data_IF_926967295847
#
_entry.id   IF_926967295847
#
_cell.length_a   1.000
_cell.length_b   1.000
_cell.length_c   1.000
_cell.angle_alpha   90.00
_cell.angle_beta   90.00
_cell.angle_gamma   90.00
#
_symmetry.space_group_name_H-M   'P 1'
#
loop_
_entity.id
_entity.type
_entity.pdbx_description
1 polymer ?
#
# COMPACT_ATOMS: atom_id res chain seq x y z
N UNK A 1 -26.75 29.18 12.26
CA UNK A 1 -26.23 28.80 10.70
C UNK A 1 -27.03 27.37 11.38
N UNK A 2 -27.47 27.10 10.44
CA UNK A 2 -27.90 25.66 9.61
C UNK A 2 -27.51 25.10 8.79
N UNK A 3 -26.84 23.68 8.63
CA UNK A 3 -26.39 22.73 7.67
C UNK A 3 -27.57 22.68 6.41
N UNK A 4 -27.33 22.59 5.36
CA UNK A 4 -28.10 22.11 4.75
C UNK A 4 -28.62 20.59 4.51
N UNK A 5 -30.09 20.28 4.30
CA UNK A 5 -30.53 18.88 4.48
C UNK A 5 -29.45 17.87 3.92
N UNK A 6 -28.99 18.04 2.97
CA UNK A 6 -27.94 17.12 1.81
C UNK A 6 -26.31 17.33 2.28
N UNK A 7 -26.30 17.60 3.73
CA UNK A 7 -25.13 18.17 4.31
C UNK A 7 -24.07 16.82 4.48
N UNK A 8 -23.39 16.53 4.36
CA UNK A 8 -22.35 15.02 4.53
C UNK A 8 -21.07 15.48 4.86
N UNK A 9 -20.82 15.04 6.18
CA UNK A 9 -19.38 15.19 6.42
C UNK A 9 -18.12 13.94 6.86
N UNK A 10 -17.54 13.89 5.80
CA UNK A 10 -16.54 12.96 5.56
C UNK A 10 -15.07 12.51 5.78
N UNK A 11 -14.48 12.01 7.00
CA UNK A 11 -13.20 12.17 7.82
C UNK A 11 -12.62 11.11 7.32
N UNK A 12 -11.32 11.08 7.14
CA UNK A 12 -10.41 9.98 6.77
C UNK A 12 -8.80 10.12 7.88
N UNK A 13 -8.52 9.05 8.33
CA UNK A 13 -7.30 9.06 8.88
C UNK A 13 -6.50 7.70 9.02
N UNK A 14 -5.11 7.48 9.61
CA UNK A 14 -4.81 6.20 9.36
C UNK A 14 -4.01 6.06 10.98
N UNK A 15 -5.20 5.47 11.58
CA UNK A 15 -4.43 5.00 13.10
C UNK A 15 -3.00 4.23 13.03
N UNK A 16 -2.56 4.83 14.34
CA UNK A 16 -1.30 4.54 14.44
C UNK A 16 0.15 5.32 13.77
N UNK A 17 -0.18 6.26 12.89
CA UNK A 17 0.55 6.52 11.42
C UNK A 17 1.01 7.97 12.43
N UNK A 18 0.19 8.46 13.51
CA UNK A 18 0.78 9.68 14.27
C UNK A 18 1.27 9.95 15.45
N UNK A 19 2.05 10.71 15.98
CA UNK A 19 2.55 10.85 17.16
C UNK A 19 1.16 10.74 17.98
N UNK A 20 0.72 10.18 19.37
CA UNK A 20 -0.79 10.39 20.35
C UNK A 20 -0.93 11.84 20.54
N UNK A 21 -0.16 12.56 20.48
CA UNK A 21 -0.74 14.27 20.11
C UNK A 21 -1.70 14.41 19.05
N UNK A 22 -1.94 13.74 17.64
CA UNK A 22 -2.37 14.53 16.78
C UNK A 22 -3.81 12.82 16.38
N UNK A 23 -4.01 11.90 17.05
CA UNK A 23 -5.38 11.22 17.27
C UNK A 23 -6.48 11.69 17.33
N UNK A 24 -6.96 11.70 16.36
CA UNK A 24 -8.64 11.77 16.59
C UNK A 24 -9.33 11.71 18.30
N UNK A 25 -9.36 13.33 19.13
CA UNK A 25 -9.93 12.58 20.51
C UNK A 25 -10.82 11.53 20.17
N UNK A 26 -11.40 11.39 21.43
CA UNK A 26 -12.64 10.21 21.68
C UNK A 26 -13.75 10.75 21.49
N UNK A 27 -14.14 12.28 21.96
CA UNK A 27 -15.43 12.79 22.26
C UNK A 27 -15.89 13.28 20.78
N UNK A 28 -14.94 13.36 19.78
CA UNK A 28 -14.56 13.54 18.22
C UNK A 28 -14.99 12.35 17.55
N UNK A 29 -14.09 11.06 17.85
CA UNK A 29 -14.66 9.77 17.36
C UNK A 29 -16.25 9.13 17.46
N UNK A 30 -16.13 9.30 19.03
CA UNK A 30 -18.03 9.03 19.16
C UNK A 30 -19.08 9.71 18.31
N UNK A 31 -18.35 10.62 17.41
CA UNK A 31 -19.73 11.29 16.60
C UNK A 31 -19.67 10.88 15.38
N UNK A 32 -18.58 9.58 14.86
CA UNK A 32 -18.59 9.27 13.47
C UNK A 32 -19.11 8.09 13.19
N UNK A 33 -20.04 7.47 12.43
CA UNK A 33 -19.97 6.34 11.58
C UNK A 33 -18.61 5.96 11.52
N UNK A 34 -17.50 4.42 11.92
CA UNK A 34 -16.11 4.86 11.75
C UNK A 34 -16.42 3.16 10.51
N UNK A 35 -15.97 3.14 9.49
CA UNK A 35 -15.65 1.91 8.48
C UNK A 35 -13.61 2.04 8.40
N UNK A 36 -13.93 0.88 8.91
CA UNK A 36 -11.68 0.61 9.03
C UNK A 36 -12.20 -0.13 7.55
N UNK A 37 -10.42 0.21 6.92
CA UNK A 37 -10.12 0.09 5.67
C UNK A 37 -8.88 -0.89 6.15
N UNK A 38 -8.74 -1.74 5.16
CA UNK A 38 -6.97 -2.52 4.79
C UNK A 38 -6.93 -3.21 3.85
N UNK A 39 -6.02 -3.48 3.55
CA UNK A 39 -5.45 -3.96 2.17
C UNK A 39 -6.41 -5.30 1.74
N UNK A 40 -6.63 -5.03 0.69
CA UNK A 40 -7.85 -6.40 0.21
C UNK A 40 -7.08 -7.52 -0.22
N UNK A 41 -7.36 -8.56 -0.04
CA UNK A 41 -7.03 -9.80 -0.58
C UNK A 41 -6.79 -10.04 -1.64
N UNK A 42 -5.55 -11.21 -1.71
CA UNK A 42 -4.44 -11.12 -2.86
C UNK A 42 -5.14 -10.75 -4.51
N UNK A 43 -5.96 -11.67 -4.74
CA UNK A 43 -6.53 -11.74 -5.69
C UNK A 43 -7.59 -10.58 -6.47
N UNK A 44 -8.16 -10.25 -5.13
CA UNK A 44 -8.82 -8.46 -5.09
C UNK A 44 -7.98 -7.14 -5.72
N UNK A 45 -6.92 -7.17 -5.04
CA UNK A 45 -5.69 -6.59 -4.51
C UNK A 45 -4.88 -5.92 -6.43
N UNK A 46 -4.99 -7.72 -6.77
CA UNK A 46 -4.49 -8.08 -7.77
C UNK A 46 -5.52 -7.78 -8.92
N UNK A 47 -6.72 -7.21 -8.88
CA UNK A 47 -7.68 -6.90 -10.06
C UNK A 47 -7.31 -4.90 -9.83
N UNK A 48 -7.09 -4.90 -8.97
CA UNK A 48 -6.93 -3.28 -8.97
C UNK A 48 -5.81 -3.09 -9.40
N UNK A 49 -4.78 -3.63 -9.26
CA UNK A 49 -3.50 -3.55 -10.38
C UNK A 49 -3.36 -3.59 -11.41
N UNK A 50 -3.97 -4.72 -11.89
CA UNK A 50 -3.98 -4.81 -13.56
C UNK A 50 -5.14 -4.07 -14.15
N UNK A 51 -6.26 -3.40 -13.28
CA UNK A 51 -7.10 -2.70 -14.10
C UNK A 51 -6.28 -0.94 -14.09
N UNK A 52 -5.76 -0.57 -12.80
CA UNK A 52 -5.12 0.84 -13.24
C UNK A 52 -3.53 0.90 -13.29
N UNK A 53 -2.75 -0.18 -13.22
CA UNK A 53 -1.85 0.03 -14.36
C UNK A 53 -2.02 -0.54 -15.95
N UNK A 54 -2.61 -1.24 -15.93
CA UNK A 54 -2.73 -1.72 -17.17
C UNK A 54 -1.71 -3.20 -17.57
N UNK A 55 -1.00 -3.59 -16.86
CA UNK A 55 -0.20 -5.14 -16.85
C UNK A 55 -1.02 -6.14 -16.82
N UNK A 56 -1.06 -7.03 -17.46
CA UNK A 56 -1.70 -8.19 -17.76
C UNK A 56 -1.87 -8.77 -15.86
N UNK A 57 -2.86 -9.86 -15.81
CA UNK A 57 -3.52 -10.11 -14.69
C UNK A 57 -2.35 -10.97 -13.98
N UNK A 58 -1.51 -12.32 -14.30
CA UNK A 58 -0.78 -12.85 -14.08
C UNK A 58 0.89 -11.90 -13.27
N UNK A 59 1.12 -11.06 -14.01
CA UNK A 59 1.75 -9.79 -13.33
C UNK A 59 1.21 -9.13 -12.35
N UNK A 60 0.00 -8.40 -12.02
CA UNK A 60 -0.48 -7.80 -10.95
C UNK A 60 -0.85 -8.50 -9.82
N UNK A 61 -1.30 -10.57 -10.40
CA UNK A 61 -1.02 -11.23 -8.80
C UNK A 61 0.51 -11.32 -8.32
N UNK A 62 1.13 -11.07 -9.10
CA UNK A 62 2.60 -11.05 -8.84
C UNK A 62 3.13 -10.38 -8.18
N UNK A 63 2.28 -8.99 -8.10
CA UNK A 63 2.78 -7.62 -7.47
C UNK A 63 1.99 -7.67 -6.31
N UNK A 64 0.36 -8.12 -6.37
CA UNK A 64 -0.19 -8.58 -4.97
C UNK A 64 0.49 -9.43 -3.88
N UNK A 65 1.18 -10.40 -4.62
CA UNK A 65 1.84 -11.46 -3.68
C UNK A 65 3.16 -10.44 -2.97
N UNK A 66 3.66 -9.76 -3.75
CA UNK A 66 4.95 -9.34 -3.37
C UNK A 66 4.48 -8.22 -2.00
N UNK A 67 3.31 -7.62 -2.31
CA UNK A 67 2.32 -6.90 -1.51
C UNK A 67 2.25 -7.55 -0.39
N UNK A 68 1.73 -8.50 -0.06
CA UNK A 68 1.33 -9.71 1.00
C UNK A 68 2.55 -9.86 1.67
N UNK A 69 3.92 -10.15 0.85
CA UNK A 69 5.04 -10.13 1.23
C UNK A 69 5.80 -9.64 2.89
N UNK A 70 5.92 -8.31 1.80
CA UNK A 70 6.23 -6.73 2.06
C UNK A 70 5.94 -6.89 3.63
N UNK A 71 4.28 -6.54 3.59
CA UNK A 71 3.69 -6.23 4.66
C UNK A 71 4.06 -7.20 6.01
N UNK A 72 4.39 -8.54 5.64
CA UNK A 72 4.82 -9.14 6.37
C UNK A 72 5.55 -9.14 7.51
N UNK A 73 7.18 -8.59 6.31
CA UNK A 73 8.00 -7.71 7.20
C UNK A 73 8.11 -6.55 7.77
N UNK A 74 7.24 -6.07 8.34
CA UNK A 74 6.38 -5.07 9.29
C UNK A 74 6.62 -5.74 10.50
N UNK A 75 6.43 -6.67 10.62
CA UNK A 75 6.80 -7.34 12.23
C UNK A 75 8.11 -7.88 12.43
N UNK A 76 9.15 -7.27 11.55
CA UNK A 76 10.65 -7.77 11.51
C UNK A 76 11.68 -6.07 11.31
N UNK A 77 10.55 -5.16 11.32
CA UNK A 77 11.74 -4.20 11.49
C UNK A 77 10.96 -2.99 11.00
N UNK A 78 9.89 -3.02 9.71
CA UNK A 78 9.41 -2.01 8.73
C UNK A 78 8.23 -1.31 9.33
N UNK A 79 8.28 0.08 9.64
CA UNK A 79 7.97 0.85 9.57
C UNK A 79 6.19 0.73 9.42
N UNK A 80 6.46 0.59 7.78
CA UNK A 80 5.29 0.45 7.49
C UNK A 80 5.12 -0.42 6.02
N UNK A 81 3.95 -1.04 5.81
CA UNK A 81 3.35 -2.49 4.75
C UNK A 81 3.83 -1.54 3.47
N UNK A 82 4.00 -2.15 2.63
CA UNK A 82 3.70 -1.74 1.13
C UNK A 82 1.92 -1.37 0.83
N UNK A 83 2.18 -0.21 0.47
CA UNK A 83 0.49 0.29 0.24
C UNK A 83 0.00 -0.19 -1.30
N UNK A 84 -0.76 -0.32 -1.56
CA UNK A 84 -1.49 -0.79 -3.29
C UNK A 84 -1.06 -0.09 -4.35
N UNK A 85 -0.84 1.71 -3.81
CA UNK A 85 -0.71 2.52 -4.58
C UNK A 85 0.85 2.81 -4.80
N UNK A 86 1.67 1.90 -4.00
CA UNK A 86 3.40 1.70 -4.96
C UNK A 86 3.20 0.22 -5.16
N UNK A 87 2.55 -0.74 -5.70
CA UNK A 87 1.98 -2.21 -6.40
C UNK A 87 1.51 -1.55 -7.73
N UNK A 88 0.61 -0.31 -7.73
CA UNK A 88 0.33 0.17 -9.18
C UNK A 88 1.48 0.72 -9.82
N UNK A 89 1.94 1.64 -8.73
CA UNK A 89 3.68 2.15 -9.70
C UNK A 89 4.73 1.25 -9.93
N UNK A 90 4.76 0.26 -9.63
CA UNK A 90 5.44 -0.40 -10.18
C UNK A 90 4.78 -1.12 -11.19
N UNK A 91 3.74 -1.73 -11.11
CA UNK A 91 2.93 -2.17 -12.48
C UNK A 91 2.74 -0.96 -13.85
N UNK A 92 2.98 0.26 -13.80
CA UNK A 92 2.97 0.75 -14.06
C UNK A 92 4.44 1.24 -15.28
N UNK A 93 5.76 1.24 -14.19
CA UNK A 93 6.99 1.22 -14.52
C UNK A 93 7.49 0.04 -15.91
N UNK A 94 6.63 -1.49 -15.09
CA UNK A 94 6.72 -2.27 -16.02
C UNK A 94 6.22 -2.39 -17.60
N UNK A 95 4.87 -1.96 -17.44
CA UNK A 95 4.00 -1.73 -18.35
C UNK A 95 5.19 -0.67 -19.39
N UNK A 96 5.65 0.25 -18.90
CA UNK A 96 6.78 0.97 -20.07
C UNK A 96 8.01 0.11 -20.52
N UNK A 97 8.01 -1.07 -19.67
CA UNK A 97 9.29 -1.52 -20.31
C UNK A 97 10.32 -1.76 -19.14
N UNK A 98 9.85 -1.15 -18.05
CA UNK A 98 11.43 -1.25 -17.06
C UNK A 98 11.05 -2.34 -16.28
N UNK A 99 12.69 -3.22 -16.43
CA UNK A 99 12.37 -4.47 -16.08
C UNK A 99 11.80 -4.85 -14.49
N UNK A 100 11.13 -6.18 -14.05
CA UNK A 100 10.09 -6.18 -13.14
C UNK A 100 11.00 -5.57 -11.74
N UNK A 101 12.64 -6.63 -11.54
CA UNK A 101 13.31 -6.34 -10.49
C UNK A 101 13.42 -4.66 -10.21
N UNK A 102 13.59 -3.58 -10.97
CA UNK A 102 14.00 -2.56 -10.91
C UNK A 102 12.79 -1.75 -11.09
N UNK A 103 11.71 -2.05 -11.65
CA UNK A 103 10.65 -1.24 -11.12
C UNK A 103 9.83 -1.85 -9.63
N UNK A 104 10.13 -2.57 -9.15
CA UNK A 104 10.13 -3.17 -7.65
C UNK A 104 10.97 -2.27 -6.81
N UNK A 105 12.31 -2.06 -7.27
CA UNK A 105 13.31 -1.66 -6.44
C UNK A 105 12.73 -0.03 -6.74
N UNK A 106 12.73 0.71 -7.33
CA UNK A 106 12.22 2.16 -7.30
C UNK A 106 10.97 2.37 -6.78
N UNK A 107 9.96 1.90 -7.11
CA UNK A 107 8.35 1.94 -6.85
C UNK A 107 8.10 1.63 -4.97
N UNK A 108 8.58 0.61 -4.66
CA UNK A 108 8.24 -0.22 -3.36
C UNK A 108 9.48 0.36 -2.51
N UNK A 109 10.92 -0.78 -2.63
CA UNK A 109 12.28 -0.66 -1.96
C UNK A 109 12.43 0.53 -1.44
N UNK A 110 12.99 1.94 -2.43
CA UNK A 110 13.43 2.84 -2.21
C UNK A 110 12.37 3.67 -0.95
N UNK A 111 10.92 3.32 -1.57
CA UNK A 111 9.57 4.48 -1.13
C UNK A 111 9.58 4.02 0.39
N UNK A 112 9.81 2.40 0.94
CA UNK A 112 9.27 2.15 2.61
C UNK A 112 10.25 2.40 3.32
N UNK A 113 11.81 2.63 2.88
CA UNK A 113 12.72 2.60 3.94
C UNK A 113 13.89 3.10 3.19
N UNK A 114 14.89 3.65 4.57
CA UNK A 114 16.02 3.74 4.05
C UNK A 114 17.23 2.54 4.85
N UNK A 115 16.64 2.22 5.40
CA UNK A 115 17.27 0.80 6.00
C UNK A 115 17.90 -0.08 4.75
N UNK A 116 19.29 -0.25 4.95
CA UNK A 116 19.99 -1.29 3.46
C UNK A 116 19.29 -2.69 3.54
N UNK A 117 19.48 -2.99 5.08
CA UNK A 117 19.03 -4.50 5.05
C UNK A 117 17.73 -5.09 4.77
N UNK A 118 16.40 -4.13 4.97
CA UNK A 118 15.10 -3.91 4.64
C UNK A 118 15.23 -3.51 3.35
N UNK A 119 15.62 -2.73 2.42
CA UNK A 119 16.02 -2.62 0.89
C UNK A 119 16.52 -3.94 0.31
N UNK A 120 17.37 -4.29 0.69
CA UNK A 120 18.13 -5.91 0.61
C UNK A 120 16.65 -7.11 0.41
N UNK A 121 16.43 -7.54 1.79
CA UNK A 121 15.23 -8.26 1.59
C UNK A 121 14.07 -8.09 0.93
N UNK A 122 13.57 -6.57 0.48
CA UNK A 122 12.59 -6.42 -0.59
C UNK A 122 13.04 -6.83 -1.93
N UNK A 123 14.44 -6.35 -2.22
CA UNK A 123 14.92 -6.70 -3.54
C UNK A 123 14.80 -8.71 -3.71
N UNK A 124 15.73 -9.33 -2.63
CA UNK A 124 15.49 -10.59 -2.38
C UNK A 124 13.68 -11.11 -2.98
N UNK A 125 12.96 -10.88 -1.94
CA UNK A 125 11.82 -10.96 -2.02
C UNK A 125 11.20 -10.45 -3.55
N UNK A 126 11.48 -9.45 -4.37
CA UNK A 126 11.36 -9.26 -6.03
C UNK A 126 11.88 -9.85 -6.88
N UNK A 127 13.33 -10.47 -6.32
CA UNK A 127 13.98 -11.57 -7.19
C UNK A 127 13.39 -12.96 -7.29
N UNK A 128 12.73 -13.35 -6.10
CA UNK A 128 12.13 -14.79 -5.91
C UNK A 128 10.99 -15.31 -6.83
N UNK A 129 10.12 -13.40 -6.96
CA UNK A 129 9.01 -13.54 -7.27
C UNK A 129 9.01 -13.29 -9.26
N UNK A 130 10.13 -12.56 -9.39
CA UNK A 130 9.99 -12.30 -10.66
C UNK A 130 11.21 -12.62 -11.37
N UNK A 131 12.37 -13.49 -10.72
CA UNK A 131 13.69 -13.68 -11.28
C UNK A 131 13.54 -15.28 -11.81
#
# INVERSE_FOLDING_TARGET
>A
LEAHPDFLLVISYNPGYQSVLKDLKHSTRQRFVTIDFDYAPRDKEAQVIAHESGVPMETALELAKLGEKVRHLKASGLEEGVSTRLLIYAGLLMRQGVPPRRACEVAVSRSLTDDAESQRAIGELAQAIFG
#
